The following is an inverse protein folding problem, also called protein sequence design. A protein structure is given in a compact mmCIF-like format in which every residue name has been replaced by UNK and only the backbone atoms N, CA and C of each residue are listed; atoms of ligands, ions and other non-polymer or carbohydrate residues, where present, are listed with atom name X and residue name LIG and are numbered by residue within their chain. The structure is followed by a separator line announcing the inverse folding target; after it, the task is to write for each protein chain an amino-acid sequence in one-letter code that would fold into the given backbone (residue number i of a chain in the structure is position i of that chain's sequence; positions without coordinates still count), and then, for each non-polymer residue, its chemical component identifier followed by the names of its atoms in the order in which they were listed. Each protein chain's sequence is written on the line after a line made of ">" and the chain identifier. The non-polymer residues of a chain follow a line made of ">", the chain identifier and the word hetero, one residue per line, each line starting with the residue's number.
data_IF_361819499830
#
_entry.id   IF_361819499830
#
_cell.length_a   1.000
_cell.length_b   1.000
_cell.length_c   1.000
_cell.angle_alpha   90.00
_cell.angle_beta   90.00
_cell.angle_gamma   90.00
#
_symmetry.space_group_name_H-M   'P 1'
#
loop_
_entity.id
_entity.type
_entity.pdbx_description
1 polymer ?
#
# COMPACT_ATOMS: atom_id res chain seq x y z
N UNK A 1 -9.86 1.08 -7.92
CA UNK A 1 -8.33 0.43 -8.40
C UNK A 1 -7.31 1.43 -8.19
N UNK A 2 -6.49 0.64 -8.37
CA UNK A 2 -5.11 1.20 -8.09
C UNK A 2 -4.11 0.43 -8.76
N UNK A 3 -2.94 0.78 -9.80
CA UNK A 3 -2.43 0.30 -10.51
C UNK A 3 -0.80 1.21 -10.76
N UNK A 4 0.46 1.00 -9.76
CA UNK A 4 1.45 0.97 -9.32
C UNK A 4 2.18 0.84 -10.94
N UNK A 5 3.48 1.56 -11.44
CA UNK A 5 4.24 1.69 -12.55
C UNK A 5 4.55 -0.02 -12.67
N UNK A 6 4.95 -0.27 -13.97
CA UNK A 6 5.85 -1.60 -14.11
C UNK A 6 7.15 -1.41 -13.58
N UNK A 7 7.98 -2.72 -13.14
CA UNK A 7 9.25 -3.09 -12.91
C UNK A 7 10.01 -2.04 -11.90
N UNK A 8 9.06 -1.44 -11.11
CA UNK A 8 9.48 -1.13 -9.88
C UNK A 8 10.72 -1.89 -9.25
N UNK A 9 11.89 -2.17 -8.87
CA UNK A 9 12.71 -2.35 -8.59
C UNK A 9 13.94 -1.91 -7.41
N UNK A 10 13.33 -1.23 -7.00
CA UNK A 10 14.27 -0.34 -6.11
C UNK A 10 13.63 0.47 -5.29
N UNK A 11 13.52 0.74 -3.83
CA UNK A 11 12.40 1.14 -2.70
C UNK A 11 12.07 2.40 -2.82
N UNK A 12 13.24 3.59 -3.42
CA UNK A 12 12.83 4.87 -3.69
C UNK A 12 11.24 5.65 -4.97
N UNK A 13 11.72 4.26 -6.01
CA UNK A 13 10.72 4.25 -6.46
C UNK A 13 9.37 3.35 -6.37
N UNK A 14 9.42 2.63 -5.75
CA UNK A 14 8.41 2.38 -4.83
C UNK A 14 7.54 3.39 -3.99
N UNK A 15 8.40 3.92 -3.08
CA UNK A 15 7.41 5.35 -2.25
C UNK A 15 6.77 6.37 -3.45
N UNK A 16 8.18 7.07 -4.20
CA UNK A 16 7.83 7.79 -5.63
C UNK A 16 6.16 7.12 -5.92
N UNK A 17 6.59 5.89 -6.05
CA UNK A 17 4.81 5.21 -6.95
C UNK A 17 3.66 5.39 -5.95
N UNK A 18 3.88 5.14 -4.78
CA UNK A 18 2.77 5.07 -3.96
C UNK A 18 2.06 6.56 -3.58
N UNK A 19 3.22 7.67 -3.52
CA UNK A 19 2.58 9.09 -3.31
C UNK A 19 1.89 9.34 -4.24
N UNK A 20 2.29 9.33 -5.55
CA UNK A 20 1.46 9.77 -6.84
C UNK A 20 0.24 8.97 -7.35
N UNK A 21 0.13 7.87 -6.53
CA UNK A 21 -1.05 6.73 -6.99
C UNK A 21 -2.16 6.19 -6.48
N UNK A 22 -1.60 6.42 -4.82
CA UNK A 22 -2.88 5.93 -3.88
C UNK A 22 -3.24 6.72 -3.09
N UNK A 23 -3.73 7.40 -2.28
CA UNK A 23 -4.54 7.80 -1.16
C UNK A 23 -3.96 8.39 0.08
N UNK A 24 -2.89 8.96 0.88
CA UNK A 24 -2.69 8.66 1.89
C UNK A 24 -3.04 9.61 2.55
N UNK A 25 -3.04 9.96 4.10
CA UNK A 25 -3.23 10.54 4.74
C UNK A 25 -2.60 10.42 5.79
N UNK A 26 -1.94 11.57 6.43
CA UNK A 26 -1.14 12.55 5.99
C UNK A 26 -0.24 12.27 4.63
N UNK A 27 -0.10 12.86 4.02
CA UNK A 27 0.62 12.86 2.25
C UNK A 27 2.12 12.29 2.91
N UNK A 28 3.19 11.63 2.73
CA UNK A 28 4.52 11.23 3.21
C UNK A 28 5.12 12.54 2.37
N UNK A 29 6.24 12.47 3.22
CA UNK A 29 7.22 13.67 2.95
C UNK A 29 8.63 12.97 2.95
N UNK A 30 8.63 11.56 3.22
CA UNK A 30 9.82 10.84 2.93
C UNK A 30 9.82 9.64 2.08
N UNK A 31 11.29 8.72 1.99
CA UNK A 31 10.98 7.67 0.83
C UNK A 31 11.65 6.80 1.14
N UNK A 32 11.32 6.06 2.79
CA UNK A 32 12.06 5.13 3.59
C UNK A 32 11.42 4.83 5.14
N UNK A 33 10.42 5.23 5.15
CA UNK A 33 10.11 5.03 7.04
C UNK A 33 8.56 4.38 6.18
N UNK A 34 9.10 3.34 6.83
CA UNK A 34 7.73 1.89 5.93
C UNK A 34 6.42 2.22 7.28
N UNK A 35 6.61 2.56 8.70
CA UNK A 35 5.96 2.53 9.60
C UNK A 35 4.97 4.18 9.29
N UNK A 36 5.40 5.14 8.35
CA UNK A 36 5.05 5.98 8.24
C UNK A 36 4.08 6.08 6.96
N UNK A 37 4.56 4.92 6.32
CA UNK A 37 3.75 4.72 4.82
C UNK A 37 2.89 3.97 5.20
N UNK A 38 2.74 2.59 6.06
CA UNK A 38 1.86 2.18 6.19
C UNK A 38 0.28 2.82 6.84
N UNK A 39 0.99 3.56 7.93
CA UNK A 39 0.04 4.35 8.40
C UNK A 39 -0.67 5.53 7.54
N UNK A 40 -0.11 6.13 6.64
CA UNK A 40 -0.54 6.81 5.82
C UNK A 40 -1.14 5.95 4.39
N UNK A 41 -0.84 5.01 4.08
CA UNK A 41 -2.12 4.20 3.30
C UNK A 41 -2.91 3.62 4.10
N UNK A 42 -3.11 3.34 5.67
CA UNK A 42 -4.14 2.92 5.83
C UNK A 42 -5.62 4.28 6.33
N UNK A 43 -5.22 5.30 6.80
CA UNK A 43 -5.88 6.35 6.76
C UNK A 43 -6.52 7.06 5.38
N UNK A 44 -5.40 6.97 4.72
CA UNK A 44 -6.36 7.39 3.18
C UNK A 44 -6.90 6.16 2.41
N UNK A 45 -6.45 5.07 2.80
CA UNK A 45 -7.59 3.71 2.35
C UNK A 45 -8.63 3.76 3.10
N UNK A 46 -9.03 3.57 4.56
CA UNK A 46 -9.89 3.64 5.41
C UNK A 46 -10.46 5.28 4.98
N UNK A 47 -10.87 6.23 4.64
CA UNK A 47 -10.93 6.83 4.38
C UNK A 47 -12.08 7.29 3.05
N UNK A 48 -11.67 6.07 2.12
CA UNK A 48 -12.86 5.82 0.99
C UNK A 48 -14.24 5.86 1.60
N UNK A 49 -15.06 5.59 0.55
CA UNK A 49 -16.16 5.20 0.55
C UNK A 49 -16.15 3.76 0.04
N UNK A 50 -15.33 3.30 -0.88
CA UNK A 50 -15.68 1.90 -1.27
C UNK A 50 -14.94 1.07 -0.52
N UNK A 51 -15.87 -0.23 -0.62
CA UNK A 51 -15.58 -0.85 0.34
C UNK A 51 -14.78 -2.38 0.34
N UNK A 52 -14.26 -2.09 -1.05
CA UNK A 52 -13.39 -3.03 -1.91
C UNK A 52 -12.52 -2.74 -2.80
N UNK A 53 -11.30 -2.59 -2.67
CA UNK A 53 -10.09 -1.58 -3.17
C UNK A 53 -8.97 -2.41 -3.55
N UNK A 54 -8.78 -2.18 -4.62
CA UNK A 54 -7.60 -3.11 -5.64
C UNK A 54 -6.30 -2.47 -5.70
N UNK A 55 -5.65 -2.96 -5.30
CA UNK A 55 -4.06 -2.06 -5.85
C UNK A 55 -3.19 -3.28 -7.08
N UNK A 56 -3.13 -3.24 -8.02
CA UNK A 56 -2.28 -4.01 -8.82
C UNK A 56 -0.96 -3.55 -9.09
N UNK A 57 0.09 -4.35 -8.33
CA UNK A 57 1.68 -4.23 -8.93
C UNK A 57 1.75 -5.25 -9.92
N UNK A 58 2.17 -4.62 -11.02
CA UNK A 58 2.81 -5.40 -11.96
C UNK A 58 4.22 -5.74 -12.26
N UNK A 59 4.72 -6.76 -12.51
CA UNK A 59 6.24 -7.40 -13.26
C UNK A 59 7.24 -6.84 -12.16
N UNK A 60 6.42 -7.41 -10.85
CA UNK A 60 7.29 -7.01 -9.47
C UNK A 60 8.24 -8.39 -9.30
N UNK A 61 9.57 -7.61 -9.42
CA UNK A 61 10.65 -7.98 -8.66
C UNK A 61 11.67 -8.36 -7.50
N UNK A 62 10.51 -8.64 -6.76
CA UNK A 62 10.86 -9.17 -5.36
C UNK A 62 12.31 -9.36 -4.85
N UNK A 63 12.89 -10.35 -5.60
CA UNK A 63 14.08 -10.74 -5.31
C UNK A 63 15.53 -10.04 -6.17
N UNK A 64 14.93 -9.00 -6.43
CA UNK A 64 16.27 -7.83 -6.49
C UNK A 64 17.20 -7.51 -5.65
N UNK A 65 15.75 -7.39 -4.32
CA UNK A 65 16.24 -6.13 -3.27
C UNK A 65 15.25 -6.90 -2.12
N UNK A 66 15.77 -7.17 -1.35
CA UNK A 66 15.85 -7.55 0.02
C UNK A 66 14.43 -6.28 0.76
N UNK A 67 15.18 -5.40 0.52
CA UNK A 67 14.14 -4.11 0.86
C UNK A 67 12.87 -4.07 0.52
N UNK A 68 12.57 -4.49 -1.37
CA UNK A 68 11.02 -4.68 -1.57
C UNK A 68 10.35 -6.04 -1.42
N UNK A 69 11.00 -6.36 -0.39
CA UNK A 69 9.93 -7.58 0.23
C UNK A 69 9.35 -6.80 1.23
N UNK A 70 9.76 -6.20 2.21
CA UNK A 70 9.18 -5.25 2.82
C UNK A 70 7.93 -4.31 2.32
N UNK A 71 7.94 -3.96 0.96
CA UNK A 71 6.83 -3.72 0.31
C UNK A 71 5.88 -4.09 0.07
N UNK A 72 5.92 -5.10 0.17
CA UNK A 72 4.63 -6.67 -0.22
C UNK A 72 4.03 -6.43 1.37
N UNK A 73 5.07 -6.96 2.27
CA UNK A 73 4.49 -7.05 3.90
C UNK A 73 3.74 -5.98 4.47
N UNK A 74 4.16 -4.64 3.85
CA UNK A 74 3.32 -3.27 4.14
C UNK A 74 2.26 -3.06 4.13
N UNK A 75 2.26 -3.39 2.51
CA UNK A 75 0.87 -3.56 1.72
C UNK A 75 -0.47 -4.66 2.20
N UNK A 76 0.76 -5.86 2.68
CA UNK A 76 -0.38 -7.36 3.03
C UNK A 76 -0.95 -6.55 4.58
N UNK A 77 0.22 -6.23 5.59
CA UNK A 77 -0.53 -5.61 6.63
C UNK A 77 -1.51 -4.89 6.62
N UNK A 78 -1.59 -3.61 5.75
CA UNK A 78 -2.27 -2.49 5.51
C UNK A 78 -3.59 -3.58 5.32
N UNK A 79 -3.69 -4.21 4.06
CA UNK A 79 -4.95 -5.10 4.06
C UNK A 79 -5.50 -5.70 5.12
N UNK A 80 -4.74 -6.46 5.85
CA UNK A 80 -5.15 -7.06 6.93
C UNK A 80 -5.72 -6.45 8.18
N UNK A 81 -5.18 -5.10 8.21
CA UNK A 81 -5.87 -3.82 9.65
C UNK A 81 -6.87 -3.27 9.04
N UNK A 82 -7.01 -3.33 7.53
CA UNK A 82 -8.74 -2.31 6.74
C UNK A 82 -9.53 -3.45 6.84
N UNK A 83 -9.26 -4.95 6.91
CA UNK A 83 -9.69 -6.20 6.78
C UNK A 83 -10.53 -6.30 8.68
N UNK A 84 -10.01 -5.89 9.55
CA UNK A 84 -10.38 -5.75 10.87
C UNK A 84 -11.82 -4.89 11.10
N UNK A 85 -12.36 -5.78 11.90
CA UNK A 85 -13.81 -4.31 12.23
C UNK A 85 -13.38 -3.66 13.61
N UNK A 86 -12.11 -4.22 14.14
CA UNK A 86 -11.78 -3.10 15.47
C UNK A 86 -10.92 -2.29 15.17
N UNK A 87 -9.89 -2.50 14.23
CA UNK A 87 -9.15 -1.27 13.83
C UNK A 87 -10.08 -0.46 13.47
N UNK A 88 -10.70 -0.60 12.20
CA UNK A 88 -11.67 0.33 11.14
C UNK A 88 -13.39 1.13 12.03
N UNK A 89 -13.26 0.84 13.24
CA UNK A 89 -14.52 1.08 14.09
C UNK A 89 -15.70 0.37 13.19
N UNK A 90 -15.56 -0.54 12.96
CA UNK A 90 -17.20 -1.52 12.84
C UNK A 90 -17.06 -1.00 11.06
N UNK A 91 -16.04 -0.41 10.09
CA UNK A 91 -16.20 -0.68 8.54
C UNK A 91 -15.18 -0.76 7.84
N UNK A 92 -14.90 -2.23 7.95
CA UNK A 92 -14.14 -3.20 7.59
C UNK A 92 -13.87 -2.83 5.71
N UNK A 93 -12.81 -3.15 5.03
CA UNK A 93 -12.60 -2.20 3.60
C UNK A 93 -12.26 -4.25 3.39
N UNK A 94 -12.30 -4.63 2.34
CA UNK A 94 -11.48 -6.11 1.59
C UNK A 94 -10.53 -4.71 0.86
N UNK A 95 -9.07 -4.68 1.13
CA UNK A 95 -7.92 -4.58 -0.15
C UNK A 95 -7.50 -5.59 -0.97
N UNK A 96 -7.88 -6.19 -2.34
CA UNK A 96 -6.83 -6.98 -2.72
C UNK A 96 -5.53 -6.33 -3.33
N UNK A 97 -4.39 -7.16 -2.98
CA UNK A 97 -3.17 -6.65 -3.43
C UNK A 97 -2.76 -7.66 -4.56
N UNK A 98 -2.43 -7.03 -6.05
CA UNK A 98 -2.85 -7.96 -6.46
C UNK A 98 -1.14 -8.01 -7.62
N UNK A 99 -0.20 -9.06 -7.83
CA UNK A 99 1.25 -8.98 -7.85
C UNK A 99 1.02 -10.01 -8.92
N UNK A 100 2.06 -9.25 -10.31
CA UNK A 100 1.85 -9.69 -11.70
C UNK A 100 3.02 -9.88 -12.08
#
# INVERSE_FOLDING_TARGET
>A
MYVLPEGLARVPDFFRAIKSGLPLDPPLTGDRNWDALADSLWEGLNALEDGRIAIVWPQVHVGADAELATAVDVLDQVAGLLADPDATVGRPKVVHVILT
#
